data_IF_963567624889
#
_entry.id   IF_963567624889
#
_cell.length_a   1.000
_cell.length_b   1.000
_cell.length_c   1.000
_cell.angle_alpha   90.00
_cell.angle_beta   90.00
_cell.angle_gamma   90.00
#
_symmetry.space_group_name_H-M   'P 1'
#
loop_
_entity.id
_entity.type
_entity.pdbx_description
1 polymer ?
#
# COMPACT_ATOMS: atom_id res chain seq x y z
N UNK A 1 -5.43 -17.61 2.69
CA UNK A 1 -4.82 -17.77 0.81
C UNK A 1 -3.67 -16.69 0.93
N UNK A 2 -2.66 -17.62 0.15
CA UNK A 2 -1.53 -16.65 -0.16
C UNK A 2 -2.06 -15.30 -1.11
N UNK A 3 -3.10 -15.92 -2.08
CA UNK A 3 -3.79 -15.10 -3.58
C UNK A 3 -4.90 -15.24 -3.28
N UNK A 4 -5.87 -14.04 -3.45
CA UNK A 4 -7.30 -13.68 -3.62
C UNK A 4 -7.31 -12.88 -4.87
N UNK A 5 -8.60 -13.52 -5.39
CA UNK A 5 -8.80 -12.52 -6.44
C UNK A 5 -10.61 -13.03 -7.08
N UNK A 6 -11.22 -11.58 -7.27
CA UNK A 6 -12.40 -11.57 -7.92
C UNK A 6 -12.47 -11.28 -9.09
N UNK A 7 -13.23 -12.34 -10.06
CA UNK A 7 -13.84 -11.51 -11.11
C UNK A 7 -15.24 -11.02 -10.93
N UNK A 8 -15.07 -10.03 -11.59
CA UNK A 8 -16.14 -8.71 -11.33
C UNK A 8 -16.74 -8.75 -12.17
N UNK A 9 -18.30 -9.30 -12.22
CA UNK A 9 -19.58 -9.21 -12.92
C UNK A 9 -20.28 -7.71 -13.10
N UNK A 10 -19.63 -7.10 -12.13
CA UNK A 10 -20.20 -5.28 -12.47
C UNK A 10 -19.76 -5.04 -11.80
N UNK A 11 -18.48 -3.53 -12.84
CA UNK A 11 -18.10 -2.47 -12.42
C UNK A 11 -18.88 -1.12 -12.53
N UNK A 12 -18.71 -0.51 -11.41
CA UNK A 12 -19.26 1.09 -11.14
C UNK A 12 -17.38 1.71 -11.32
N UNK A 13 -18.12 2.92 -12.03
CA UNK A 13 -16.61 3.45 -12.70
C UNK A 13 -16.96 5.14 -12.34
N UNK A 14 -16.36 5.79 -11.00
CA UNK A 14 -16.99 6.93 -11.07
C UNK A 14 -15.77 7.73 -11.83
N UNK A 15 -16.09 8.61 -12.32
CA UNK A 15 -15.26 9.59 -13.54
C UNK A 15 -15.10 11.18 -12.53
N UNK A 16 -14.11 11.29 -11.66
CA UNK A 16 -13.72 12.26 -10.72
C UNK A 16 -13.91 13.84 -11.72
N UNK A 17 -13.44 13.53 -12.75
CA UNK A 17 -12.82 14.37 -13.31
C UNK A 17 -14.37 15.03 -14.54
N UNK A 18 -15.36 14.25 -15.35
CA UNK A 18 -16.50 14.72 -15.53
C UNK A 18 -17.66 14.56 -14.32
N UNK A 19 -17.63 14.18 -13.82
CA UNK A 19 -18.43 13.54 -12.87
C UNK A 19 -19.36 12.41 -13.06
N UNK A 20 -19.13 11.54 -13.94
CA UNK A 20 -19.80 10.54 -15.05
C UNK A 20 -19.73 9.42 -13.78
N UNK A 21 -20.75 8.68 -13.98
CA UNK A 21 -20.83 7.30 -13.70
C UNK A 21 -20.95 6.34 -14.83
N UNK A 22 -20.30 5.60 -14.94
CA UNK A 22 -20.36 4.43 -16.03
C UNK A 22 -20.43 2.85 -15.23
N UNK A 23 -21.20 2.13 -15.69
CA UNK A 23 -21.68 0.40 -15.12
C UNK A 23 -21.12 -0.16 -16.66
N UNK A 24 -20.67 -1.00 -16.03
CA UNK A 24 -19.48 -1.47 -16.91
C UNK A 24 -20.09 -3.39 -16.41
N UNK A 25 -20.70 -4.46 -17.32
CA UNK A 25 -21.07 -5.26 -17.12
C UNK A 25 -20.41 -6.64 -17.85
N UNK A 26 -19.40 -7.39 -18.05
CA UNK A 26 -18.50 -7.98 -18.69
C UNK A 26 -19.75 -9.11 -19.14
N UNK A 27 -19.40 -9.57 -20.23
CA UNK A 27 -20.25 -10.59 -20.75
C UNK A 27 -18.99 -11.54 -21.23
N UNK A 28 -18.94 -12.77 -20.90
CA UNK A 28 -18.66 -14.11 -21.17
C UNK A 28 -19.39 -14.82 -22.32
N UNK A 29 -19.46 -15.07 -23.24
CA UNK A 29 -20.22 -15.59 -24.43
C UNK A 29 -20.27 -17.16 -24.17
N UNK A 30 -20.30 -18.04 -23.34
CA UNK A 30 -20.14 -19.16 -22.91
C UNK A 30 -21.39 -20.53 -23.23
N UNK A 31 -22.48 -19.52 -23.04
CA UNK A 31 -23.84 -20.35 -23.27
C UNK A 31 -25.02 -19.62 -24.74
N UNK A 32 -24.26 -18.71 -25.70
CA UNK A 32 -25.05 -18.23 -26.92
C UNK A 32 -25.01 -16.52 -26.21
N UNK A 33 -24.19 -15.50 -27.24
CA UNK A 33 -23.97 -14.43 -26.98
C UNK A 33 -25.25 -13.47 -26.46
N UNK A 34 -26.51 -14.03 -27.32
CA UNK A 34 -28.11 -13.27 -26.90
C UNK A 34 -28.27 -13.46 -25.79
N UNK A 35 -28.08 -14.87 -24.57
CA UNK A 35 -28.79 -14.57 -23.73
C UNK A 35 -27.37 -14.32 -22.62
N UNK A 36 -26.23 -14.54 -22.97
CA UNK A 36 -25.71 -13.53 -21.95
C UNK A 36 -25.52 -11.58 -22.03
N UNK A 37 -26.01 -11.26 -22.95
CA UNK A 37 -26.36 -10.11 -23.65
C UNK A 37 -27.45 -9.76 -22.90
N UNK A 38 -28.42 -10.37 -22.66
CA UNK A 38 -30.10 -10.16 -22.07
C UNK A 38 -29.80 -10.06 -20.26
N UNK A 39 -29.01 -10.98 -19.99
CA UNK A 39 -28.38 -10.67 -18.74
C UNK A 39 -27.82 -10.02 -17.96
N UNK A 40 -26.89 -9.03 -19.04
CA UNK A 40 -26.28 -8.40 -18.92
C UNK A 40 -26.71 -7.00 -18.94
N UNK A 41 -27.97 -6.99 -19.49
CA UNK A 41 -28.63 -6.08 -19.78
C UNK A 41 -29.65 -5.33 -18.53
N UNK A 42 -30.37 -6.88 -17.90
CA UNK A 42 -30.91 -6.72 -16.37
C UNK A 42 -30.04 -6.78 -15.34
N UNK A 43 -28.62 -7.43 -15.43
CA UNK A 43 -27.93 -6.61 -14.37
C UNK A 43 -27.28 -5.17 -14.22
N UNK A 44 -27.35 -4.70 -15.49
CA UNK A 44 -27.15 -3.48 -16.41
C UNK A 44 -28.62 -2.38 -15.31
N UNK A 45 -29.49 -2.65 -15.59
CA UNK A 45 -30.59 -2.24 -15.69
C UNK A 45 -31.30 -2.30 -13.37
N UNK A 46 -30.81 -3.28 -13.13
CA UNK A 46 -31.04 -3.54 -11.63
C UNK A 46 -29.91 -2.36 -10.76
N UNK A 47 -28.60 -2.15 -11.70
CA UNK A 47 -27.15 -1.49 -10.93
C UNK A 47 -27.98 -0.19 -10.92
N UNK A 48 -28.46 0.37 -12.12
CA UNK A 48 -29.23 1.76 -12.43
C UNK A 48 -30.14 1.91 -11.72
N UNK A 49 -31.05 1.39 -11.26
CA UNK A 49 -31.90 1.12 -10.14
C UNK A 49 -31.73 1.14 -8.66
N UNK A 50 -30.52 0.84 -8.13
CA UNK A 50 -29.86 0.62 -7.39
C UNK A 50 -29.32 2.33 -6.68
N UNK A 51 -28.86 2.54 -7.88
CA UNK A 51 -27.81 3.95 -7.93
C UNK A 51 -29.11 5.01 -7.29
N UNK A 52 -29.94 5.09 -7.97
CA UNK A 52 -31.49 6.07 -8.09
C UNK A 52 -32.02 5.71 -6.59
N UNK A 53 -31.96 4.49 -6.25
CA UNK A 53 -32.60 4.55 -5.09
C UNK A 53 -32.03 4.55 -3.50
N UNK A 54 -30.76 3.74 -3.92
CA UNK A 54 -29.74 3.56 -3.13
C UNK A 54 -29.81 5.49 -2.40
N UNK A 55 -29.46 5.34 -0.35
CA UNK A 55 -29.25 6.40 -0.16
C UNK A 55 -28.47 5.66 1.18
N UNK A 56 -27.10 6.57 0.97
CA UNK A 56 -26.25 5.96 2.45
C UNK A 56 -26.40 7.60 2.90
N UNK A 57 -26.93 7.92 4.16
CA UNK A 57 -26.78 9.13 5.13
C UNK A 57 -25.13 8.73 5.65
N UNK A 58 -24.51 9.38 5.94
CA UNK A 58 -23.46 10.20 6.44
C UNK A 58 -23.63 10.07 8.07
N UNK A 59 -22.64 9.23 8.34
CA UNK A 59 -22.61 9.18 10.15
C UNK A 59 -21.25 10.25 10.59
N UNK A 60 -22.33 10.56 11.46
CA UNK A 60 -21.16 11.67 12.25
C UNK A 60 -20.00 10.46 13.27
N UNK A 61 -19.06 11.06 12.41
CA UNK A 61 -18.03 10.52 13.84
C UNK A 61 -17.42 11.31 14.53
N UNK A 62 -16.89 10.76 15.81
CA UNK A 62 -16.42 12.16 16.20
C UNK A 62 -14.97 11.87 16.47
N UNK A 63 -14.50 12.73 16.40
CA UNK A 63 -12.82 13.00 16.42
C UNK A 63 -12.05 12.57 17.56
N UNK A 64 -11.67 11.57 17.78
CA UNK A 64 -11.16 11.63 18.98
C UNK A 64 -9.78 10.74 18.91
N UNK A 65 -8.75 11.14 19.54
CA UNK A 65 -7.19 10.27 19.39
C UNK A 65 -7.25 8.54 19.49
N UNK A 66 -6.56 8.30 19.00
CA UNK A 66 -6.25 6.59 19.23
C UNK A 66 -6.24 5.99 20.79
N UNK A 67 -6.77 5.52 21.45
CA UNK A 67 -6.49 4.65 22.38
C UNK A 67 -5.73 3.90 22.90
N UNK A 68 -4.66 4.09 22.48
CA UNK A 68 -3.02 3.21 22.33
C UNK A 68 -3.59 1.52 23.36
N UNK A 69 -3.65 2.12 24.44
CA UNK A 69 -3.90 1.10 25.85
C UNK A 69 -4.77 -0.46 24.88
N UNK A 70 -5.74 0.09 24.12
CA UNK A 70 -6.80 -0.68 23.69
C UNK A 70 -6.16 -2.32 22.48
N UNK A 71 -4.96 -1.46 21.71
CA UNK A 71 -4.17 -2.07 21.06
C UNK A 71 -2.91 -3.33 21.79
N UNK A 72 -3.24 -4.30 21.15
CA UNK A 72 -2.31 -5.36 21.56
C UNK A 72 -0.80 -5.16 20.36
N UNK A 73 0.08 -5.23 20.58
CA UNK A 73 1.00 -5.89 20.07
C UNK A 73 1.44 -7.32 19.75
N UNK A 74 1.93 -7.78 18.52
CA UNK A 74 2.49 -8.93 19.11
C UNK A 74 4.11 -9.38 19.23
N UNK A 75 4.37 -7.87 19.14
CA UNK A 75 5.80 -7.97 20.02
C UNK A 75 5.33 -7.09 21.25
N UNK A 76 6.22 -7.19 22.25
CA UNK A 76 6.78 -6.47 23.31
C UNK A 76 7.72 -5.28 23.37
N UNK A 77 8.18 -3.86 23.74
CA UNK A 77 9.12 -2.84 23.29
C UNK A 77 10.48 -3.65 23.27
N UNK A 78 10.50 -4.16 24.38
CA UNK A 78 12.42 -4.79 24.19
C UNK A 78 12.38 -6.07 23.78
N UNK A 79 11.68 -7.30 22.85
CA UNK A 79 11.87 -7.63 22.08
C UNK A 79 11.88 -7.31 20.51
N UNK A 80 11.28 -5.99 20.30
CA UNK A 80 10.62 -5.55 18.83
C UNK A 80 12.50 -5.23 19.17
N UNK A 81 13.01 -4.00 19.97
CA UNK A 81 14.56 -2.96 20.38
C UNK A 81 15.38 -4.47 20.21
N UNK A 82 15.47 -5.77 20.81
CA UNK A 82 16.44 -6.98 20.34
C UNK A 82 16.37 -7.13 18.96
N UNK A 83 15.32 -7.25 18.13
CA UNK A 83 15.16 -7.44 17.14
C UNK A 83 15.75 -6.61 16.45
N UNK A 84 15.73 -5.23 16.43
CA UNK A 84 16.52 -4.45 15.51
C UNK A 84 17.78 -4.42 15.94
N UNK A 85 18.32 -4.63 17.21
CA UNK A 85 19.86 -4.75 17.27
C UNK A 85 20.44 -6.11 16.31
N UNK A 86 19.51 -7.05 16.45
CA UNK A 86 19.70 -8.38 15.78
C UNK A 86 20.20 -8.22 14.32
N UNK A 87 18.97 -7.21 13.49
CA UNK A 87 18.91 -6.68 12.36
C UNK A 87 20.10 -5.95 12.08
N UNK A 88 20.67 -4.92 12.87
CA UNK A 88 21.85 -3.99 12.36
C UNK A 88 23.26 -5.16 12.71
N UNK A 89 23.19 -6.19 13.27
CA UNK A 89 24.47 -7.42 13.42
C UNK A 89 24.19 -7.59 11.65
N UNK A 90 23.54 -7.87 11.65
CA UNK A 90 23.42 -8.30 9.63
C UNK A 90 23.75 -7.46 8.87
N UNK A 91 23.62 -6.40 9.01
CA UNK A 91 23.49 -5.38 8.28
C UNK A 91 25.48 -5.00 8.59
N UNK A 92 26.09 -4.83 10.01
CA UNK A 92 27.34 -4.69 10.18
C UNK A 92 28.27 -6.27 9.25
N UNK A 93 27.87 -7.34 9.23
CA UNK A 93 28.33 -8.03 8.77
C UNK A 93 28.11 -8.33 7.41
N UNK A 94 27.39 -7.62 6.22
CA UNK A 94 27.22 -6.98 4.73
C UNK A 94 26.67 -7.96 3.95
N UNK A 95 25.42 -8.56 5.38
CA UNK A 95 24.39 -9.39 4.49
C UNK A 95 23.09 -8.09 4.06
N UNK A 96 22.83 -7.35 4.34
CA UNK A 96 21.70 -6.27 3.66
C UNK A 96 22.47 -5.03 4.42
N UNK A 97 22.04 -4.33 3.38
CA UNK A 97 22.05 -2.96 3.74
C UNK A 97 20.73 -2.34 4.48
N UNK A 98 19.71 -2.63 4.49
CA UNK A 98 18.61 -2.06 4.59
C UNK A 98 17.61 -3.58 4.99
N UNK A 99 16.81 -3.68 6.14
CA UNK A 99 15.73 -4.45 6.37
C UNK A 99 14.64 -4.09 7.15
N UNK A 100 13.58 -3.83 6.39
CA UNK A 100 12.20 -3.67 7.00
C UNK A 100 12.05 -4.36 8.53
N UNK A 101 11.75 -4.05 9.53
CA UNK A 101 11.27 -5.14 10.25
C UNK A 101 9.76 -3.95 10.82
N UNK A 102 8.27 -5.19 11.13
CA UNK A 102 7.41 -4.92 11.18
C UNK A 102 6.59 -5.66 13.10
N UNK A 103 5.44 -4.73 13.15
CA UNK A 103 4.79 -5.41 14.05
C UNK A 103 3.36 -4.89 14.15
N UNK A 104 2.23 -6.15 14.45
CA UNK A 104 1.09 -6.18 14.30
C UNK A 104 0.66 -6.31 15.37
N UNK A 105 -0.37 -4.60 15.58
CA UNK A 105 -1.19 -4.19 16.42
C UNK A 105 -2.79 -5.19 15.92
N UNK A 106 -3.61 -5.51 17.32
CA UNK A 106 -4.69 -5.99 16.93
C UNK A 106 -5.67 -5.49 18.35
N UNK A 107 -6.86 -5.28 18.34
CA UNK A 107 -8.00 -5.04 18.72
C UNK A 107 -9.32 -5.48 18.61
N UNK A 108 -10.36 -6.02 19.62
CA UNK A 108 -11.72 -6.66 19.49
C UNK A 108 -12.36 -5.10 18.85
N UNK A 109 -13.08 -5.47 17.93
CA UNK A 109 -13.78 -4.41 16.82
C UNK A 109 -15.43 -5.33 16.37
N UNK A 110 -15.74 -4.90 16.66
CA UNK A 110 -17.50 -5.10 16.44
C UNK A 110 -18.78 -3.56 15.78
N UNK A 111 -17.53 -2.80 14.86
CA UNK A 111 -18.13 -1.52 14.33
C UNK A 111 -18.42 -2.37 12.89
N UNK A 112 -19.23 -1.21 12.11
CA UNK A 112 -19.03 -1.83 10.75
C UNK A 112 -17.64 -1.32 10.00
N UNK A 113 -17.20 -2.27 9.12
CA UNK A 113 -15.97 -2.43 8.31
C UNK A 113 -15.92 -0.99 7.51
N UNK A 114 -16.82 -1.29 6.54
CA UNK A 114 -17.09 -0.30 5.58
C UNK A 114 -16.78 1.34 6.78
N UNK A 115 -17.14 1.95 7.37
CA UNK A 115 -17.61 3.08 7.85
C UNK A 115 -15.89 3.21 8.41
N UNK A 116 -14.75 2.28 8.71
CA UNK A 116 -13.64 2.95 8.23
C UNK A 116 -12.97 3.21 7.56
N UNK A 117 -12.93 2.86 6.68
CA UNK A 117 -12.75 3.03 4.70
C UNK A 117 -13.72 4.51 4.73
N UNK A 118 -14.63 4.71 5.40
CA UNK A 118 -15.40 6.27 5.41
C UNK A 118 -14.56 7.46 6.05
N UNK A 119 -14.15 6.88 7.18
CA UNK A 119 -13.24 7.47 7.62
C UNK A 119 -11.95 7.67 7.42
N UNK A 120 -10.81 6.45 6.88
CA UNK A 120 -9.98 7.24 6.20
C UNK A 120 -10.10 7.88 4.78
N UNK A 121 -11.22 8.12 4.23
CA UNK A 121 -10.93 8.90 3.11
C UNK A 121 -11.07 10.41 3.65
N UNK A 122 -11.29 10.94 5.01
CA UNK A 122 -11.31 12.24 5.80
C UNK A 122 -9.64 12.32 6.46
N UNK A 123 -9.49 11.47 7.00
CA UNK A 123 -8.36 11.32 8.09
C UNK A 123 -6.58 10.92 7.23
N UNK A 124 -7.01 10.13 6.02
CA UNK A 124 -6.10 10.16 5.46
C UNK A 124 -6.03 9.79 4.14
N UNK A 125 -6.37 10.46 3.39
CA UNK A 125 -6.38 10.26 1.36
C UNK A 125 -5.42 10.26 1.12
N UNK A 126 -5.31 9.05 0.40
CA UNK A 126 -4.07 8.48 -0.58
C UNK A 126 -4.65 7.85 -2.00
N UNK A 127 -3.68 7.60 -2.69
CA UNK A 127 -3.75 7.61 -4.33
C UNK A 127 -4.59 6.33 -4.36
N UNK A 128 -4.03 5.72 -3.58
CA UNK A 128 -4.53 3.81 -3.13
C UNK A 128 -5.59 3.50 -2.39
N UNK A 129 -6.69 3.77 -2.60
CA UNK A 129 -8.20 3.69 -1.24
C UNK A 129 -8.89 2.23 -1.82
N UNK A 130 -9.16 1.70 -0.88
CA UNK A 130 -10.02 -0.03 -1.24
C UNK A 130 -10.15 -0.28 -0.07
N UNK A 131 -11.42 -0.81 0.10
CA UNK A 131 -12.51 -1.83 0.80
C UNK A 131 -12.59 -3.07 0.03
N UNK A 132 -12.26 -4.13 0.35
CA UNK A 132 -12.72 -5.45 -0.04
C UNK A 132 -13.34 -6.29 0.75
N UNK A 133 -14.57 -6.83 0.73
CA UNK A 133 -15.30 -7.88 1.47
C UNK A 133 -14.89 -9.21 0.94
N UNK A 134 -14.47 -10.11 1.68
CA UNK A 134 -13.93 -11.70 0.88
C UNK A 134 -15.17 -12.80 1.85
N UNK A 135 -16.05 -11.92 2.74
CA UNK A 135 -17.04 -12.77 3.05
C UNK A 135 -16.46 -13.21 4.63
N UNK A 136 -15.65 -13.86 5.04
CA UNK A 136 -14.83 -14.33 6.42
C UNK A 136 -13.95 -13.47 6.55
N UNK A 137 -13.58 -12.39 5.88
CA UNK A 137 -12.47 -11.21 6.63
C UNK A 137 -12.91 -10.11 5.51
N UNK A 138 -12.33 -8.81 5.93
CA UNK A 138 -12.47 -7.72 4.90
C UNK A 138 -11.07 -7.35 5.29
N UNK A 139 -10.75 -6.25 4.00
CA UNK A 139 -9.00 -5.58 4.46
C UNK A 139 -9.75 -3.90 3.90
N UNK A 140 -9.49 -3.26 4.56
CA UNK A 140 -9.36 -1.46 4.21
C UNK A 140 -7.81 -1.18 4.52
N UNK A 141 -8.23 -0.50 3.11
CA UNK A 141 -6.31 0.40 3.39
C UNK A 141 -6.63 1.85 2.57
N UNK A 142 -6.07 2.74 3.28
CA UNK A 142 -4.75 3.78 2.24
C UNK A 142 -3.65 4.21 1.70
N UNK A 143 -3.30 3.36 0.95
CA UNK A 143 -1.89 3.36 0.55
C UNK A 143 -1.34 4.50 -0.38
N UNK A 144 -0.25 5.25 -0.46
CA UNK A 144 0.56 6.05 -0.09
C UNK A 144 1.29 5.45 -1.30
N UNK A 145 1.54 3.87 -1.80
CA UNK A 145 2.39 3.89 -2.78
C UNK A 145 1.83 2.59 -3.70
N UNK A 146 2.37 3.03 -4.67
CA UNK A 146 2.07 1.89 -5.72
C UNK A 146 3.26 0.87 -5.76
N UNK A 147 3.20 -0.33 -6.08
CA UNK A 147 3.85 -1.52 -6.05
C UNK A 147 4.51 -1.12 -7.65
N UNK A 148 3.68 -1.63 -8.64
CA UNK A 148 4.29 -1.90 -10.24
C UNK A 148 2.79 -1.44 -10.65
N UNK A 149 2.86 -0.81 -11.89
CA UNK A 149 1.91 -0.71 -12.81
C UNK A 149 2.42 -0.64 -14.04
N UNK A 150 1.31 -1.64 -14.72
CA UNK A 150 1.62 -2.05 -16.33
C UNK A 150 0.75 -1.01 -17.32
N UNK A 151 0.79 -0.19 -18.12
CA UNK A 151 -0.20 0.21 -19.03
C UNK A 151 0.53 0.45 -20.61
N UNK A 152 -0.04 -0.09 -21.43
CA UNK A 152 0.20 -0.43 -22.64
C UNK A 152 1.56 -0.73 -23.43
N UNK A 153 2.07 -1.65 -22.27
CA UNK A 153 3.13 -2.13 -22.07
C UNK A 153 4.48 -1.52 -21.57
N UNK A 154 4.19 -0.39 -20.76
CA UNK A 154 4.88 0.03 -20.27
C UNK A 154 4.70 0.27 -18.69
N UNK A 155 6.14 -0.27 -17.76
CA UNK A 155 6.08 -0.61 -16.70
C UNK A 155 6.57 0.08 -15.94
N UNK A 156 6.23 0.78 -14.39
CA UNK A 156 6.39 1.60 -13.59
C UNK A 156 6.65 1.33 -12.60
N UNK A 157 7.68 1.86 -11.47
CA UNK A 157 7.53 1.22 -10.00
C UNK A 157 8.12 2.92 -9.88
N UNK A 158 7.48 3.48 -8.29
CA UNK A 158 7.64 4.83 -7.98
C UNK A 158 8.68 4.57 -6.41
N UNK A 159 9.17 4.33 -6.25
CA UNK A 159 9.97 4.69 -5.19
C UNK A 159 9.53 5.82 -4.56
N UNK A 160 9.15 5.43 -3.03
CA UNK A 160 8.61 7.04 -2.35
C UNK A 160 10.01 6.77 -0.91
N UNK A 161 10.83 7.68 -0.73
CA UNK A 161 11.09 7.88 0.85
C UNK A 161 11.87 9.04 1.08
N UNK A 162 12.27 9.15 2.46
CA UNK A 162 13.15 10.47 3.11
C UNK A 162 11.30 11.05 2.95
N UNK A 163 11.23 11.76 4.29
CA UNK A 163 10.23 12.65 5.08
C UNK A 163 10.26 14.02 5.70
N UNK A 164 9.38 14.74 5.19
CA UNK A 164 9.60 16.37 6.40
C UNK A 164 8.14 16.27 6.13
N UNK A 165 7.27 17.31 7.32
CA UNK A 165 5.91 17.70 7.88
C UNK A 165 5.89 18.86 6.62
N UNK A 166 5.03 18.95 6.45
CA UNK A 166 4.08 20.34 5.52
C UNK A 166 5.25 21.24 7.06
N UNK A 167 5.31 22.76 6.02
CA UNK A 167 5.14 23.89 7.02
C UNK A 167 3.92 24.32 6.90
N UNK A 168 3.87 25.21 8.40
CA UNK A 168 2.84 25.78 8.69
C UNK A 168 2.29 27.58 7.40
N UNK A 169 3.98 27.48 6.93
CA UNK A 169 4.15 29.20 5.97
C UNK A 169 4.74 28.44 4.86
N UNK A 170 4.39 29.14 3.26
CA UNK A 170 5.17 28.35 2.00
C UNK A 170 6.75 28.76 2.13
N UNK A 171 7.00 29.54 3.20
CA UNK A 171 8.95 30.31 3.44
C UNK A 171 9.15 28.89 4.09
N UNK A 172 8.54 28.47 5.42
CA UNK A 172 8.81 27.14 6.31
C UNK A 172 8.56 25.61 5.18
N UNK A 173 7.73 26.03 4.18
CA UNK A 173 6.83 24.62 3.79
C UNK A 173 8.65 23.88 2.50
N UNK A 174 9.33 25.81 2.29
CA UNK A 174 10.12 25.30 0.94
C UNK A 174 11.42 25.32 1.69
N UNK A 175 11.79 25.53 3.12
CA UNK A 175 12.89 25.36 3.65
C UNK A 175 13.25 23.99 4.25
N UNK A 176 12.06 23.35 4.47
CA UNK A 176 11.79 21.82 4.57
C UNK A 176 12.14 20.98 3.49
N UNK A 177 11.80 21.80 2.50
CA UNK A 177 11.81 20.70 0.97
C UNK A 177 13.35 20.91 0.78
N UNK A 178 13.92 21.91 1.16
CA UNK A 178 15.86 22.18 0.67
C UNK A 178 16.06 21.41 1.55
N UNK A 179 15.67 20.87 3.29
CA UNK A 179 15.96 20.27 3.97
C UNK A 179 16.80 19.31 3.49
N UNK A 180 15.12 18.43 3.03
CA UNK A 180 14.99 17.23 2.54
C UNK A 180 15.95 16.65 1.49
N UNK A 181 15.88 17.42 0.31
CA UNK A 181 16.51 17.38 -0.94
C UNK A 181 18.39 17.60 -0.67
N UNK A 182 18.64 18.14 0.66
CA UNK A 182 19.89 18.48 0.91
C UNK A 182 20.34 16.88 1.85
N UNK A 183 19.61 16.42 2.96
CA UNK A 183 19.86 15.25 3.42
C UNK A 183 20.68 14.00 2.73
N UNK A 184 21.81 13.54 3.28
CA UNK A 184 22.48 12.67 2.72
C UNK A 184 22.32 11.45 2.86
N UNK A 185 21.53 11.23 4.10
CA UNK A 185 21.55 9.86 4.52
C UNK A 185 19.83 9.92 3.45
N UNK A 186 18.60 10.59 3.77
CA UNK A 186 17.65 10.18 2.98
C UNK A 186 17.59 9.90 1.49
N UNK A 187 18.53 10.65 1.14
CA UNK A 187 18.98 10.67 -0.29
C UNK A 187 19.48 9.13 -0.84
N UNK A 188 20.47 8.85 -0.12
CA UNK A 188 21.40 7.87 0.26
C UNK A 188 19.98 6.52 -0.17
N UNK A 189 19.39 6.60 0.73
CA UNK A 189 18.04 5.38 1.05
C UNK A 189 17.14 5.66 -0.29
N UNK A 190 16.83 7.08 -0.95
CA UNK A 190 16.43 6.98 -1.83
C UNK A 190 16.81 6.46 -3.04
N UNK A 191 18.11 6.74 -3.42
CA UNK A 191 18.77 5.92 -4.35
C UNK A 191 18.89 4.30 -4.44
N UNK A 192 18.73 4.04 -3.13
CA UNK A 192 19.07 2.51 -2.88
C UNK A 192 17.71 2.08 -3.72
N UNK A 193 16.45 3.02 -3.36
CA UNK A 193 15.33 2.34 -3.65
C UNK A 193 14.96 2.26 -4.61
N UNK A 194 15.78 3.25 -5.30
CA UNK A 194 15.76 3.28 -7.87
C UNK A 194 16.28 2.51 -7.45
N UNK A 195 17.52 2.06 -7.42
CA UNK A 195 18.40 0.74 -7.71
C UNK A 195 17.83 -0.71 -7.84
N UNK A 196 16.99 -0.70 -6.54
CA UNK A 196 15.99 -1.70 -6.58
C UNK A 196 14.64 -1.97 -7.04
N UNK A 197 14.31 -0.54 -8.03
CA UNK A 197 13.13 -0.52 -8.60
C UNK A 197 14.04 -1.08 -10.33
N UNK A 198 14.96 -0.40 -10.53
CA UNK A 198 15.45 -0.82 -11.72
C UNK A 198 16.21 -2.43 -11.87
N UNK A 199 16.19 -2.60 -10.48
CA UNK A 199 17.14 -4.14 -10.84
C UNK A 199 15.22 -5.04 -11.07
N UNK A 200 14.51 -4.70 -9.87
CA UNK A 200 13.49 -5.57 -10.65
C UNK A 200 12.67 -5.22 -11.86
N UNK A 201 12.49 -4.07 -12.50
CA UNK A 201 12.36 -3.68 -13.82
C UNK A 201 12.79 -4.82 -14.69
N UNK A 202 14.33 -4.28 -14.71
CA UNK A 202 15.76 -5.32 -15.32
C UNK A 202 15.16 -7.04 -15.67
N UNK A 203 14.49 -7.25 -15.21
CA UNK A 203 13.76 -8.55 -15.01
C UNK A 203 13.12 -8.94 -16.12
N UNK A 204 12.33 -8.37 -16.65
CA UNK A 204 10.76 -8.19 -17.18
C UNK A 204 10.83 -6.95 -18.51
N UNK A 205 11.58 -5.97 -17.85
CA UNK A 205 11.70 -5.00 -19.52
C UNK A 205 12.38 -5.37 -20.48
N UNK A 206 12.25 -4.97 -21.55
CA UNK A 206 13.13 -4.63 -22.53
C UNK A 206 14.67 -4.37 -22.26
N UNK A 207 15.95 -5.02 -22.90
CA UNK A 207 17.37 -4.47 -22.68
C UNK A 207 17.11 -3.03 -23.20
N UNK A 208 17.91 -2.22 -22.54
CA UNK A 208 18.19 -0.66 -22.58
C UNK A 208 17.05 0.10 -22.47
N UNK A 209 15.71 -0.46 -21.95
CA UNK A 209 14.61 0.24 -21.84
C UNK A 209 14.12 1.28 -20.40
N UNK A 210 14.82 -0.02 -19.08
CA UNK A 210 14.94 0.73 -17.66
C UNK A 210 15.56 1.89 -17.72
N UNK A 211 14.81 3.02 -17.37
CA UNK A 211 15.31 4.02 -17.31
C UNK A 211 14.40 5.24 -15.81
N UNK A 212 15.01 5.86 -15.46
CA UNK A 212 14.96 6.67 -13.94
C UNK A 212 14.05 7.80 -14.56
N UNK A 213 13.15 7.81 -15.30
CA UNK A 213 12.53 9.19 -16.09
C UNK A 213 12.17 10.80 -15.09
N UNK A 214 11.99 10.73 -14.12
CA UNK A 214 11.90 11.34 -12.75
C UNK A 214 12.98 10.89 -11.79
N UNK A 215 13.60 11.89 -10.89
CA UNK A 215 14.42 11.56 -10.03
C UNK A 215 14.53 12.63 -8.89
N UNK A 216 14.48 11.85 -7.56
CA UNK A 216 14.64 13.01 -6.31
C UNK A 216 13.37 14.13 -6.43
N UNK A 217 12.23 14.46 -7.28
CA UNK A 217 11.45 15.15 -6.86
C UNK A 217 10.83 15.37 -5.83
N UNK A 218 10.22 16.45 -5.19
CA UNK A 218 9.73 16.91 -4.08
C UNK A 218 8.10 16.25 -4.18
N UNK A 219 7.44 15.53 -3.69
CA UNK A 219 5.92 15.44 -3.99
C UNK A 219 5.19 16.04 -2.44
N UNK A 220 4.50 16.99 -2.28
CA UNK A 220 4.15 17.14 -1.30
C UNK A 220 2.22 16.96 -1.21
N UNK A 221 1.88 16.44 -0.06
CA UNK A 221 0.91 15.25 0.60
C UNK A 221 0.38 16.45 1.38
N UNK A 222 -0.78 16.17 2.20
CA UNK A 222 -1.85 16.71 3.04
C UNK A 222 -0.67 17.16 4.45
N UNK A 223 -0.30 16.57 4.90
CA UNK A 223 0.86 16.18 6.02
C UNK A 223 2.05 16.33 6.32
N UNK A 224 2.69 15.61 5.08
CA UNK A 224 3.81 15.47 4.83
C UNK A 224 4.17 15.65 3.13
N UNK A 225 5.40 15.57 3.50
CA UNK A 225 6.31 15.63 1.74
C UNK A 225 7.61 14.48 1.69
N UNK A 226 7.66 14.01 0.54
CA UNK A 226 8.57 12.79 0.26
C UNK A 226 9.40 12.84 -0.78
N UNK A 227 10.54 12.50 -0.89
CA UNK A 227 11.40 12.29 -2.47
C UNK A 227 10.72 11.37 -3.26
N UNK A 228 10.51 11.31 -4.41
CA UNK A 228 9.68 10.06 -5.05
C UNK A 228 10.60 10.15 -6.64
N UNK A 229 10.75 9.02 -7.20
CA UNK A 229 11.29 9.17 -8.50
C UNK A 229 10.37 7.80 -9.17
N UNK A 230 10.78 8.19 -10.43
CA UNK A 230 9.81 7.44 -11.77
C UNK A 230 10.95 6.42 -12.23
N UNK A 231 10.20 4.83 -12.06
CA UNK A 231 11.57 3.93 -12.66
C UNK A 231 10.51 3.09 -13.92
N UNK A 232 10.54 3.17 -14.97
CA UNK A 232 10.18 3.00 -15.97
C UNK A 232 11.26 2.09 -17.14
N UNK A 233 9.88 0.96 -17.91
CA UNK A 233 10.19 0.28 -18.55
C UNK A 233 9.64 -0.06 -19.52
N UNK A 234 9.66 -0.92 -20.71
CA UNK A 234 8.91 -1.72 -22.02
C UNK A 234 8.97 -3.07 -21.69
N UNK A 235 7.79 -3.85 -21.32
CA UNK A 235 7.63 -5.19 -21.07
C UNK A 235 8.39 -5.74 -22.09
N UNK A 236 9.10 -7.02 -21.79
CA UNK A 236 9.55 -8.02 -23.06
C UNK A 236 8.11 -8.87 -23.67
N UNK A 237 8.54 -8.79 -24.86
CA UNK A 237 7.34 -9.53 -25.69
C UNK A 237 7.07 -11.56 -25.08
N UNK A 238 5.60 -11.88 -25.11
CA UNK A 238 5.33 -12.97 -24.47
C UNK A 238 5.23 -13.00 -22.88
N UNK A 239 5.67 -12.04 -21.79
CA UNK A 239 5.48 -11.57 -20.89
C UNK A 239 3.67 -11.32 -19.94
N UNK A 240 3.21 -11.70 -19.01
CA UNK A 240 1.83 -11.02 -18.66
C UNK A 240 2.23 -9.93 -17.23
N UNK A 241 0.83 -9.43 -17.07
CA UNK A 241 0.83 -8.67 -15.65
C UNK A 241 1.57 -9.16 -14.33
N UNK A 242 1.09 -10.58 -14.57
CA UNK A 242 1.76 -11.34 -13.70
C UNK A 242 2.77 -11.29 -13.32
N UNK A 243 3.81 -11.70 -14.36
CA UNK A 243 5.06 -11.81 -14.79
C UNK A 243 5.93 -10.44 -14.31
N UNK A 244 5.48 -9.40 -14.53
CA UNK A 244 5.60 -8.19 -14.38
C UNK A 244 5.66 -7.81 -12.57
N UNK A 245 4.60 -8.63 -11.94
CA UNK A 245 4.07 -8.18 -10.52
C UNK A 245 4.88 -9.69 -9.99
N UNK A 246 5.20 -10.47 -10.29
CA UNK A 246 6.30 -11.63 -9.50
C UNK A 246 7.71 -10.89 -9.40
N UNK A 247 8.23 -10.11 -10.60
CA UNK A 247 9.30 -9.79 -10.88
C UNK A 247 9.78 -8.46 -9.86
N UNK A 248 8.50 -7.54 -9.40
CA UNK A 248 8.33 -6.50 -8.39
C UNK A 248 8.52 -6.89 -7.16
N UNK A 249 7.59 -7.79 -6.59
CA UNK A 249 6.80 -8.58 -5.30
C UNK A 249 8.29 -9.17 -4.61
N UNK A 250 8.33 -8.68 -3.24
CA UNK A 250 7.38 -8.04 -2.60
C UNK A 250 8.50 -6.43 -2.82
N UNK A 251 7.41 -5.34 -2.70
CA UNK A 251 8.01 -3.92 -3.01
C UNK A 251 9.32 -3.75 -1.92
N UNK A 252 9.93 -3.18 -1.93
CA UNK A 252 11.48 -2.57 -1.36
C UNK A 252 11.90 -2.13 -0.14
N UNK A 253 10.58 -0.85 -0.32
CA UNK A 253 9.90 -0.40 0.98
C UNK A 253 9.42 -1.19 1.55
N UNK A 254 9.31 -2.16 1.94
CA UNK A 254 8.47 -3.33 2.79
C UNK A 254 9.97 -4.58 3.44
N UNK A 255 10.36 -4.19 2.29
CA UNK A 255 11.35 -5.88 2.75
C UNK A 255 13.13 -5.38 2.90
N UNK A 256 13.44 -5.01 1.92
CA UNK A 256 14.57 -4.60 2.45
C UNK A 256 16.00 -4.45 0.85
N UNK A 257 17.12 -4.67 1.11
CA UNK A 257 17.57 -4.70 0.25
C UNK A 257 19.27 -5.42 0.37
N UNK A 258 19.72 -6.62 0.08
CA UNK A 258 18.96 -7.19 -0.86
C UNK A 258 18.37 -7.48 -0.52
N UNK A 259 16.68 -7.77 -1.70
CA UNK A 259 16.01 -8.65 -1.23
C UNK A 259 15.60 -9.60 -0.92
N UNK A 260 16.12 -10.88 -1.49
CA UNK A 260 15.82 -12.63 -0.76
C UNK A 260 16.41 -12.35 0.57
N UNK A 261 17.34 -11.84 1.03
CA UNK A 261 18.30 -11.57 1.96
C UNK A 261 17.28 -10.94 3.36
N UNK A 262 17.11 -9.97 2.81
CA UNK A 262 16.12 -9.53 3.65
C UNK A 262 14.94 -10.31 4.14
N UNK A 263 14.46 -10.74 3.32
CA UNK A 263 12.80 -11.12 3.62
C UNK A 263 13.31 -13.00 4.75
N UNK A 264 14.31 -13.37 4.57
CA UNK A 264 14.99 -14.49 5.26
C UNK A 264 14.92 -14.07 6.63
N UNK A 265 15.70 -12.88 6.80
CA UNK A 265 15.91 -12.26 8.24
C UNK A 265 14.53 -11.79 9.13
N UNK A 266 13.75 -10.91 8.11
CA UNK A 266 12.48 -10.57 8.32
C UNK A 266 12.00 -11.97 8.86
N UNK A 267 11.51 -13.18 8.13
CA UNK A 267 11.20 -14.22 8.34
C UNK A 267 11.70 -15.10 9.79
N UNK A 268 12.88 -14.53 10.04
CA UNK A 268 13.74 -14.90 11.37
C UNK A 268 12.98 -14.37 12.25
N UNK A 269 12.95 -12.93 12.28
CA UNK A 269 13.02 -12.03 13.44
C UNK A 269 11.44 -11.34 13.67
N UNK A 270 11.00 -12.22 13.05
CA UNK A 270 9.46 -11.61 13.42
C UNK A 270 8.55 -12.16 13.71
N UNK A 271 7.91 -12.67 14.98
CA UNK A 271 7.59 -14.14 15.58
C UNK A 271 6.30 -14.26 14.92
N UNK A 272 5.53 -13.59 13.81
CA UNK A 272 4.08 -14.16 13.14
C UNK A 272 4.46 -13.69 11.44
N UNK A 273 3.98 -14.46 10.83
CA UNK A 273 3.80 -14.70 9.42
C UNK A 273 2.55 -12.82 9.16
N UNK A 274 3.63 -12.25 8.09
CA UNK A 274 2.78 -10.72 7.68
C UNK A 274 1.40 -10.56 7.30
N UNK A 275 0.95 -11.88 6.67
CA UNK A 275 -0.37 -11.87 6.14
C UNK A 275 -0.69 -11.02 4.83
N UNK A 276 -1.47 -10.32 4.85
CA UNK A 276 -1.75 -9.49 3.62
C UNK A 276 -0.56 -7.59 4.06
N UNK A 277 -0.09 -7.72 5.12
CA UNK A 277 0.72 -6.76 5.23
C UNK A 277 1.85 -6.99 4.42
N UNK A 278 2.60 -5.90 3.40
CA UNK A 278 3.33 -5.92 2.89
C UNK A 278 2.87 -6.99 1.44
N UNK A 279 2.41 -7.00 1.23
CA UNK A 279 1.63 -7.42 0.18
C UNK A 279 1.09 -6.62 -0.86
N UNK A 280 0.24 -7.08 -2.01
CA UNK A 280 -0.62 -5.71 -2.96
C UNK A 280 -1.88 -6.22 -2.96
N UNK A 281 -2.35 -5.31 -3.70
CA UNK A 281 -4.15 -4.85 -3.93
C UNK A 281 -3.97 -3.94 -4.98
N UNK A 282 -5.03 -4.27 -5.74
CA UNK A 282 -4.94 -3.75 -7.18
C UNK A 282 -5.69 -4.42 -8.31
N UNK A 283 -5.41 -4.07 -9.66
CA UNK A 283 -6.36 -4.71 -10.37
C UNK A 283 -5.78 -5.39 -11.49
N UNK A 284 -6.06 -6.29 -12.45
CA UNK A 284 -5.41 -6.44 -13.98
C UNK A 284 -6.51 -6.50 -14.53
N UNK A 285 -6.47 -5.88 -15.50
CA UNK A 285 -7.58 -5.74 -16.67
C UNK A 285 -7.81 -6.70 -17.63
N UNK A 286 -8.80 -6.38 -18.50
CA UNK A 286 -8.76 -7.95 -19.39
C UNK A 286 -7.83 -7.64 -20.64
N UNK A 287 -7.62 -6.28 -20.97
CA UNK A 287 -6.67 -5.64 -22.01
C UNK A 287 -5.23 -5.99 -21.49
N UNK A 288 -5.04 -6.43 -20.63
CA UNK A 288 -3.43 -6.76 -19.80
C UNK A 288 -2.52 -5.29 -19.05
N UNK A 289 -3.85 -4.51 -19.08
CA UNK A 289 -3.28 -3.53 -17.92
C UNK A 289 -2.83 -3.95 -16.37
N UNK A 290 -2.46 -3.43 -15.41
CA UNK A 290 -2.72 -3.87 -14.33
C UNK A 290 -1.49 -2.35 -13.51
N UNK A 291 -3.09 -2.21 -12.31
CA UNK A 291 -2.17 -1.47 -11.09
C UNK A 291 -2.44 -1.86 -10.09
N UNK A 292 -0.95 -2.11 -9.34
CA UNK A 292 -0.98 -2.82 -8.37
C UNK A 292 -0.46 -1.23 -6.94
N UNK A 293 -0.87 -1.52 -5.74
CA UNK A 293 -0.04 -0.75 -4.85
C UNK A 293 0.14 -1.88 -3.47
N UNK A 294 1.07 -1.21 -2.68
CA UNK A 294 1.62 -1.97 -1.82
C UNK A 294 0.44 -2.03 -0.44
N UNK A 295 0.40 -3.10 0.08
CA UNK A 295 -0.79 -3.16 1.15
C UNK A 295 0.51 -2.61 2.34
N UNK A 296 -0.04 -1.69 2.39
CA UNK A 296 0.56 -0.90 3.67
C UNK A 296 -0.77 -0.07 3.91
N UNK A 297 -0.62 0.32 5.33
CA UNK A 297 -1.81 1.57 5.67
C UNK A 297 -3.38 0.44 5.53
N UNK A 298 -3.01 -0.33 6.07
CA UNK A 298 -3.99 -1.70 5.53
C UNK A 298 -4.51 -2.25 7.00
N UNK A 299 -5.68 -2.39 7.53
CA UNK A 299 -6.27 -3.10 8.34
C UNK A 299 -7.01 -4.26 7.81
N UNK A 300 -6.88 -5.05 8.96
CA UNK A 300 -7.92 -6.68 8.24
C UNK A 300 -8.52 -6.99 9.02
N UNK A 301 -9.82 -7.13 8.83
CA UNK A 301 -11.12 -7.28 10.26
C UNK A 301 -11.65 -8.72 10.23
N UNK A 302 -11.46 -9.69 10.70
CA UNK A 302 -11.73 -11.11 11.10
C UNK A 302 -11.70 -11.23 12.49
N UNK A 303 -12.86 -12.90 12.26
CA UNK A 303 -13.33 -13.05 13.75
C UNK A 303 -13.54 -12.12 14.69
N UNK A 304 -14.25 -10.77 14.39
CA UNK A 304 -14.70 -9.52 15.19
C UNK A 304 -13.27 -9.17 16.23
N UNK A 305 -11.93 -9.32 15.60
CA UNK A 305 -10.99 -8.62 15.79
C UNK A 305 -10.75 -7.55 14.60
N UNK A 306 -9.38 -6.74 14.63
CA UNK A 306 -9.31 -5.31 13.58
C UNK A 306 -7.61 -6.19 13.70
N UNK A 307 -6.89 -6.08 13.08
CA UNK A 307 -5.09 -6.24 12.77
C UNK A 307 -4.92 -5.06 11.83
N UNK A 308 -3.51 -4.35 11.99
CA UNK A 308 -3.10 -3.66 11.73
C UNK A 308 -1.58 -3.62 11.69
N UNK A 309 -0.71 -3.21 10.73
CA UNK A 309 0.64 -3.68 10.90
C UNK A 309 1.21 -2.43 10.35
N UNK A 310 2.48 -2.44 10.87
CA UNK A 310 3.30 -1.35 10.25
C UNK A 310 4.91 -1.54 10.83
N UNK A 311 5.94 -1.14 9.81
CA UNK A 311 7.37 -1.40 9.84
C UNK A 311 8.04 0.01 9.45
N UNK A 312 9.14 -0.23 9.89
CA UNK A 312 10.13 0.93 10.05
C UNK A 312 11.68 0.45 9.36
N UNK A 313 12.51 1.25 8.31
CA UNK A 313 13.72 0.37 7.74
C UNK A 313 14.88 0.39 8.66
N UNK A 314 15.45 -0.72 8.87
CA UNK A 314 16.13 -0.79 10.23
C UNK A 314 17.57 -0.35 9.11
N UNK A 315 18.71 -0.01 9.33
CA UNK A 315 20.08 0.65 8.68
C UNK A 315 20.96 0.80 10.07
N UNK A 316 22.02 0.72 9.58
CA UNK A 316 23.67 0.61 10.70
C UNK A 316 23.27 1.53 11.76
N UNK A 317 22.65 2.98 11.72
CA UNK A 317 22.77 4.19 12.06
C UNK A 317 21.02 4.01 12.78
N UNK A 318 20.17 2.83 13.02
CA UNK A 318 18.69 2.98 13.75
C UNK A 318 19.04 2.94 14.70
N UNK A 319 17.94 3.61 15.27
CA UNK A 319 18.00 3.59 17.30
C UNK A 319 16.92 2.98 17.53
N UNK A 320 16.95 1.73 18.29
CA UNK A 320 15.80 0.52 18.48
C UNK A 320 14.71 1.21 18.80
N UNK A 321 14.92 2.05 19.93
CA UNK A 321 13.76 3.31 20.27
C UNK A 321 13.09 3.76 19.34
N UNK A 322 13.81 4.21 18.49
CA UNK A 322 12.67 5.42 17.57
C UNK A 322 11.96 4.75 16.58
N UNK A 323 12.92 3.45 15.85
CA UNK A 323 12.23 2.85 15.31
C UNK A 323 10.74 1.80 15.43
N UNK A 324 10.88 1.67 16.98
CA UNK A 324 9.28 1.11 17.65
C UNK A 324 8.31 2.37 17.49
N UNK A 325 8.21 3.47 17.90
CA UNK A 325 8.10 4.27 17.89
C UNK A 325 7.62 4.95 16.25
N UNK A 326 7.97 4.50 15.51
CA UNK A 326 8.05 4.80 13.92
C UNK A 326 6.83 4.01 13.64
N UNK A 327 6.90 2.79 13.83
CA UNK A 327 5.90 2.23 14.03
C UNK A 327 4.40 1.85 14.28
N UNK A 328 4.78 2.88 15.83
CA UNK A 328 3.59 3.00 16.54
C UNK A 328 2.95 4.43 15.68
N UNK A 329 3.73 4.74 15.06
CA UNK A 329 2.99 6.13 14.81
C UNK A 329 2.76 6.21 13.13
N UNK A 330 3.58 4.89 12.40
CA UNK A 330 2.58 4.62 11.05
C UNK A 330 1.32 3.96 11.34
N UNK A 331 0.95 3.53 12.26
CA UNK A 331 -0.14 2.69 12.44
C UNK A 331 -1.33 3.58 12.94
N UNK A 332 -0.73 4.87 13.76
CA UNK A 332 -1.90 5.61 14.37
C UNK A 332 -3.06 5.95 13.62
N UNK A 333 -3.04 6.49 12.18
CA UNK A 333 -3.83 6.80 10.96
C UNK A 333 -5.33 6.31 11.08
N UNK A 334 -4.92 4.84 11.30
CA UNK A 334 -5.66 3.48 11.22
C UNK A 334 -6.23 3.35 12.31
N UNK A 335 -5.21 3.11 13.72
CA UNK A 335 -5.97 2.91 14.86
C UNK A 335 -7.15 3.90 15.14
N UNK A 336 -7.23 5.30 14.83
CA UNK A 336 -7.74 6.11 14.97
C UNK A 336 -9.07 6.20 14.24
N UNK A 337 -8.63 6.02 12.73
CA UNK A 337 -10.08 5.55 12.14
C UNK A 337 -10.73 4.13 12.55
N UNK A 338 -10.89 3.29 13.18
CA UNK A 338 -11.13 2.13 13.93
C UNK A 338 -11.65 2.79 15.82
N UNK A 339 -10.97 3.36 15.80
CA UNK A 339 -11.46 3.58 17.16
C UNK A 339 -12.58 4.83 17.00
N UNK A 340 -12.60 5.71 15.98
CA UNK A 340 -14.11 6.42 15.74
C UNK A 340 -14.99 5.55 15.37
N UNK A 341 -15.02 4.39 14.53
CA UNK A 341 -16.22 3.26 14.35
C UNK A 341 -16.64 2.97 15.16
N UNK A 342 -15.40 2.25 16.09
CA UNK A 342 -15.57 0.97 16.93
C UNK A 342 -16.33 1.37 18.50
N UNK A 343 -16.92 1.86 18.95
CA UNK A 343 -18.09 2.59 19.96
C UNK A 343 -19.74 2.22 20.22
#
# INVERSE_FOLDING_TARGET
PDMFFFLTELVLIHDNLSGKVKVVVPIFPKEGAEKEYQRAKEALQKALKGIYEGCVYPKNYQDKEPELSLWRSNFTKEDFEEAVLKAKEYIAQGDVIQVVLSQRFSRAFKGNVEDIYRVLRFLNPSPYMFYLDFGDFQVVGSSPEVLVRLEEGKVLTRPIAGTRRRGNTEEEDRALEQELLADEKERAEHLMLVDLGRNDLGRVCKPGTVKVTDFMRVERYSHVMHLVSDVEGEVMEGLSAFDVLKACFPAGTVSGAPKVRAMQIIEELEPERRGIYAGSVGYVSFDGNMDMAIAIRTAVCRGGEVFVQAGAGIVADSDPEKEWWETVNKAKALMKAVDMVGL
#
